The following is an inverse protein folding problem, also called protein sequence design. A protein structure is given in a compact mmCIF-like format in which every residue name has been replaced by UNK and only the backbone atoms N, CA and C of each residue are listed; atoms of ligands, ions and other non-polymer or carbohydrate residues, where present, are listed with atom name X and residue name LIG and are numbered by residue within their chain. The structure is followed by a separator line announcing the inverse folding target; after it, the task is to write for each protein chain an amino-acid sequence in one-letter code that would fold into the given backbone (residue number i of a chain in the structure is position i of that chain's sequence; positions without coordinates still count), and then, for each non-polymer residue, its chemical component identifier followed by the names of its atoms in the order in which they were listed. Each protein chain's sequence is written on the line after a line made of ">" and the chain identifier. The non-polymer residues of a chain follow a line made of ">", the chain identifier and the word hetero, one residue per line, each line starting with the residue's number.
data_IF_736189130714
#
_entry.id   IF_736189130714
#
_cell.length_a   1.000
_cell.length_b   1.000
_cell.length_c   1.000
_cell.angle_alpha   90.00
_cell.angle_beta   90.00
_cell.angle_gamma   90.00
#
_symmetry.space_group_name_H-M   'P 1'
#
loop_
_entity.id
_entity.type
_entity.pdbx_description
1 polymer ?
#
# COMPACT_ATOMS: atom_id res chain seq x y z
N UNK A 1 -36.55 -7.00 -37.18
CA UNK A 1 -35.20 -7.24 -37.57
C UNK A 1 -34.46 -5.77 -37.58
N UNK A 2 -33.73 -5.74 -36.33
CA UNK A 2 -33.31 -4.30 -35.72
C UNK A 2 -31.92 -4.41 -36.82
N UNK A 3 -32.23 -2.40 -37.12
CA UNK A 3 -31.58 -1.99 -38.02
C UNK A 3 -30.24 -2.14 -37.61
N UNK A 4 -28.98 -2.11 -38.61
CA UNK A 4 -27.94 -2.77 -38.54
C UNK A 4 -27.05 -1.51 -37.67
N UNK A 5 -27.73 -0.25 -38.03
CA UNK A 5 -27.43 1.09 -37.00
C UNK A 5 -27.45 0.76 -35.42
N UNK A 6 -28.50 0.12 -35.27
CA UNK A 6 -28.79 -0.36 -33.73
C UNK A 6 -28.12 -1.10 -32.98
N UNK A 7 -27.37 -2.05 -33.98
CA UNK A 7 -26.83 -3.07 -33.47
C UNK A 7 -24.83 -2.82 -32.98
N UNK A 8 -24.96 -1.95 -34.22
CA UNK A 8 -23.34 -0.94 -33.66
C UNK A 8 -23.47 -0.43 -32.23
N UNK A 9 -25.10 0.80 -32.01
CA UNK A 9 -24.52 0.97 -30.59
C UNK A 9 -25.00 0.65 -29.46
N UNK A 10 -25.83 -0.83 -29.82
CA UNK A 10 -25.88 -1.90 -28.53
C UNK A 10 -24.30 -2.39 -28.41
N UNK A 11 -23.56 -2.89 -29.58
CA UNK A 11 -22.28 -3.12 -29.14
C UNK A 11 -21.66 -2.71 -28.58
N UNK A 12 -20.94 -1.13 -28.97
CA UNK A 12 -20.54 0.08 -28.05
C UNK A 12 -21.18 0.47 -26.87
N UNK A 13 -22.21 0.51 -26.26
CA UNK A 13 -22.89 0.38 -25.47
C UNK A 13 -22.19 -0.83 -24.61
N UNK A 14 -22.10 -2.07 -24.87
CA UNK A 14 -21.92 -3.55 -23.78
C UNK A 14 -20.66 -3.19 -23.74
N UNK A 15 -19.76 -2.74 -24.73
CA UNK A 15 -18.45 -2.89 -24.67
C UNK A 15 -17.89 -1.87 -23.90
N UNK A 16 -18.56 -0.57 -23.39
CA UNK A 16 -18.37 0.12 -22.51
C UNK A 16 -18.40 0.25 -21.38
N UNK A 17 -19.51 -0.82 -21.17
CA UNK A 17 -20.35 -0.98 -19.75
C UNK A 17 -18.98 -2.21 -19.22
N UNK A 18 -18.44 -3.17 -19.92
CA UNK A 18 -17.52 -4.36 -19.90
C UNK A 18 -16.00 -3.74 -19.35
N UNK A 19 -15.83 -2.19 -20.02
CA UNK A 19 -14.53 -1.45 -20.30
C UNK A 19 -14.93 -0.91 -18.33
N UNK A 20 -15.93 -0.47 -18.16
CA UNK A 20 -16.04 0.39 -17.12
C UNK A 20 -16.10 -0.62 -16.06
N UNK A 21 -16.99 -1.87 -15.73
CA UNK A 21 -16.71 -2.86 -14.85
C UNK A 21 -15.34 -3.32 -14.45
N UNK A 22 -14.71 -3.40 -15.25
CA UNK A 22 -13.29 -3.65 -15.37
C UNK A 22 -12.42 -2.58 -14.40
N UNK A 23 -12.90 -1.17 -15.04
CA UNK A 23 -12.37 -0.27 -14.37
C UNK A 23 -12.53 0.08 -13.10
N UNK A 24 -13.88 -0.50 -12.87
CA UNK A 24 -14.34 -0.48 -11.34
C UNK A 24 -13.93 -1.43 -10.31
N UNK A 25 -13.90 -2.77 -11.06
CA UNK A 25 -12.95 -4.04 -10.26
C UNK A 25 -11.59 -3.58 -9.96
N UNK A 26 -10.95 -2.29 -11.05
CA UNK A 26 -8.93 -2.09 -10.65
C UNK A 26 -9.70 -0.90 -9.31
N UNK A 27 -10.39 -0.24 -9.49
CA UNK A 27 -10.65 0.88 -8.50
C UNK A 27 -10.80 -0.07 -7.46
N UNK A 28 -11.87 -0.85 -7.25
CA UNK A 28 -12.42 -1.58 -5.78
C UNK A 28 -10.72 -1.98 -4.76
N UNK A 29 -10.42 -3.10 -6.22
CA UNK A 29 -9.27 -3.94 -5.43
C UNK A 29 -8.32 -2.64 -5.12
N UNK A 30 -7.72 -1.54 -5.52
CA UNK A 30 -7.18 -0.70 -5.24
C UNK A 30 -7.00 0.11 -4.14
N UNK A 31 -8.26 0.01 -2.93
CA UNK A 31 -8.98 0.09 -1.65
C UNK A 31 -8.31 -1.20 -0.44
N UNK A 32 -8.02 -2.26 -1.12
CA UNK A 32 -7.57 -3.30 -0.15
C UNK A 32 -6.19 -3.49 -0.04
N UNK A 33 -5.65 -2.84 -1.38
CA UNK A 33 -4.57 -2.83 -1.24
C UNK A 33 -3.51 -1.39 -0.60
N UNK A 34 -4.21 -0.64 -0.73
CA UNK A 34 -3.79 0.76 -0.16
C UNK A 34 -3.48 0.72 1.82
N UNK A 35 -4.65 -0.59 2.45
CA UNK A 35 -4.67 -0.83 3.90
C UNK A 35 -2.88 -1.73 3.37
N UNK A 36 -2.97 -2.95 3.02
CA UNK A 36 -1.63 -3.71 2.94
C UNK A 36 -0.73 -3.01 2.99
N UNK A 37 -0.24 -1.82 2.01
CA UNK A 37 0.72 -0.94 2.00
C UNK A 37 0.59 -0.18 2.92
N UNK A 38 -0.36 1.03 3.28
CA UNK A 38 -0.26 1.41 4.68
C UNK A 38 0.66 0.54 5.53
N UNK A 39 -0.05 -0.59 6.08
CA UNK A 39 0.39 -1.36 7.28
C UNK A 39 2.08 -1.81 6.65
N UNK A 40 2.41 -1.97 5.42
CA UNK A 40 4.05 -2.90 5.12
C UNK A 40 4.94 -1.51 5.32
N UNK A 41 4.15 -0.15 5.03
CA UNK A 41 4.81 1.18 5.42
C UNK A 41 5.37 1.35 7.04
N UNK A 42 4.31 1.33 7.73
CA UNK A 42 4.53 1.40 9.13
C UNK A 42 5.48 0.18 10.03
N UNK A 43 5.27 -0.79 9.02
CA UNK A 43 5.97 -2.04 9.73
C UNK A 43 7.44 -1.78 9.55
N UNK A 44 7.75 -0.85 8.27
CA UNK A 44 9.23 -1.14 7.58
C UNK A 44 9.61 0.01 8.84
N UNK A 45 8.96 1.14 8.42
CA UNK A 45 9.34 2.33 9.27
C UNK A 45 9.53 1.80 10.91
N UNK A 46 8.89 0.96 11.40
CA UNK A 46 8.63 0.39 12.93
C UNK A 46 10.58 -0.27 12.89
N UNK A 47 10.47 -1.11 12.28
CA UNK A 47 12.12 -1.90 11.53
C UNK A 47 13.36 -0.65 11.91
N UNK A 48 12.83 0.18 10.83
CA UNK A 48 13.70 1.46 10.63
C UNK A 48 14.13 1.88 12.13
N UNK A 49 13.08 2.13 12.77
CA UNK A 49 13.33 3.08 13.94
C UNK A 49 14.05 2.17 15.15
N UNK A 50 13.65 0.69 15.51
CA UNK A 50 14.14 -0.33 16.14
C UNK A 50 15.54 -0.61 15.45
N UNK A 51 15.85 -0.81 14.75
CA UNK A 51 17.46 -0.76 13.86
C UNK A 51 18.11 0.60 14.48
N UNK A 52 17.65 2.19 14.40
CA UNK A 52 18.07 3.32 14.89
C UNK A 52 18.25 3.22 16.38
N UNK A 53 17.52 2.49 17.22
CA UNK A 53 17.83 2.83 18.48
C UNK A 53 18.84 1.47 19.08
N UNK A 54 18.48 0.30 18.41
CA UNK A 54 19.71 -0.65 18.75
C UNK A 54 21.08 -0.54 18.25
N UNK A 55 21.57 0.30 16.91
CA UNK A 55 22.76 0.86 16.58
C UNK A 55 23.23 2.39 17.78
N UNK A 56 22.27 3.34 17.80
CA UNK A 56 22.93 3.56 18.69
C UNK A 56 23.07 3.09 19.83
N UNK A 57 22.76 2.27 20.57
CA UNK A 57 22.94 1.71 22.00
C UNK A 57 24.23 0.61 22.08
N UNK A 58 24.48 -0.10 20.29
CA UNK A 58 25.43 -0.71 20.41
C UNK A 58 26.60 0.02 19.68
N UNK A 59 26.99 1.39 19.40
CA UNK A 59 27.63 2.30 19.48
C UNK A 59 28.02 3.12 21.11
N UNK A 60 27.07 3.42 21.98
CA UNK A 60 27.22 3.45 23.19
C UNK A 60 28.18 2.92 24.27
N UNK A 61 27.62 1.19 23.93
CA UNK A 61 28.36 0.08 24.70
C UNK A 61 29.71 0.52 24.29
N UNK A 62 30.30 0.55 23.27
CA UNK A 62 31.74 0.64 22.81
C UNK A 62 32.56 1.50 24.02
N UNK A 63 33.31 1.11 24.82
CA UNK A 63 33.95 1.70 26.33
C UNK A 63 34.96 1.93 25.24
N UNK A 64 36.11 3.07 25.69
CA UNK A 64 36.93 3.88 25.35
C UNK A 64 38.20 2.54 25.60
N UNK A 65 38.45 1.81 24.98
CA UNK A 65 39.33 0.54 24.80
C UNK A 65 40.65 1.15 23.85
N UNK A 66 41.40 2.16 24.73
CA UNK A 66 42.75 2.70 24.10
C UNK A 66 43.40 1.82 22.79
N UNK A 67 43.84 1.83 21.18
CA UNK A 67 44.60 2.14 20.91
C UNK A 67 46.20 1.13 21.16
N UNK A 68 45.57 0.03 20.93
CA UNK A 68 46.85 -1.45 20.86
C UNK A 68 46.68 -1.70 19.43
N UNK A 69 48.02 -1.32 18.90
CA UNK A 69 48.55 -1.30 17.55
C UNK A 69 48.44 -3.43 17.59
N UNK A 70 47.84 -3.21 16.64
CA UNK A 70 47.71 -5.08 16.34
C UNK A 70 47.61 -5.23 14.81
N UNK A 71 48.39 -5.94 14.49
CA UNK A 71 49.68 -6.65 13.20
C UNK A 71 47.98 -7.26 12.13
N UNK A 72 48.39 -6.75 10.89
CA UNK A 72 47.53 -7.29 9.90
C UNK A 72 47.07 -8.21 9.19
N UNK A 73 47.13 -9.81 10.31
CA UNK A 73 46.70 -10.83 9.86
C UNK A 73 45.58 -11.57 10.48
N UNK A 74 44.78 -11.00 11.51
CA UNK A 74 43.52 -11.70 11.97
C UNK A 74 42.67 -11.64 11.23
N UNK A 75 41.33 -12.26 10.64
CA UNK A 75 40.49 -11.98 9.77
C UNK A 75 39.26 -11.22 11.30
N UNK A 76 38.69 -10.26 10.66
CA UNK A 76 38.16 -8.95 11.39
C UNK A 76 36.67 -9.56 12.25
N UNK A 77 37.11 -9.83 13.90
CA UNK A 77 36.66 -10.23 15.04
C UNK A 77 34.89 -10.23 14.67
N UNK A 78 33.80 -10.96 14.86
CA UNK A 78 32.47 -11.00 14.61
C UNK A 78 31.82 -9.80 15.24
N UNK A 79 32.51 -9.06 16.92
CA UNK A 79 32.66 -7.95 16.87
C UNK A 79 32.03 -6.76 16.47
N UNK A 80 33.34 -6.95 15.55
CA UNK A 80 33.29 -5.97 14.59
C UNK A 80 32.85 -5.23 13.54
N UNK A 81 32.09 -6.55 13.29
CA UNK A 81 30.88 -6.66 12.10
C UNK A 81 29.38 -6.18 12.52
N UNK A 82 29.54 -6.75 13.21
CA UNK A 82 28.13 -6.44 13.95
C UNK A 82 27.81 -4.70 13.53
N UNK A 83 27.81 -3.68 13.93
CA UNK A 83 27.60 -2.26 13.63
C UNK A 83 27.41 -2.24 12.04
N UNK A 84 27.92 -2.55 11.12
CA UNK A 84 28.04 -2.46 9.70
C UNK A 84 27.28 -3.47 9.34
N UNK A 85 26.86 -4.89 9.97
CA UNK A 85 25.86 -5.32 9.00
C UNK A 85 24.03 -4.61 9.95
N UNK A 86 24.32 -4.10 11.04
CA UNK A 86 22.90 -3.33 11.60
C UNK A 86 22.63 -1.65 10.69
N UNK A 87 23.59 -1.16 9.86
CA UNK A 87 23.99 -0.13 9.47
C UNK A 87 23.31 -0.71 7.78
N UNK A 88 23.80 -1.49 7.95
CA UNK A 88 23.27 -1.66 6.04
C UNK A 88 22.01 -2.60 5.92
N UNK A 89 21.41 -3.24 7.34
CA UNK A 89 19.90 -3.40 7.31
C UNK A 89 19.17 -2.07 7.74
N UNK A 90 19.78 -1.56 8.08
CA UNK A 90 19.28 -0.08 8.10
C UNK A 90 18.72 0.80 7.02
N UNK A 91 20.07 0.60 6.37
CA UNK A 91 19.79 1.18 4.76
C UNK A 91 18.92 0.90 3.66
N UNK A 92 18.73 -0.57 3.43
CA UNK A 92 18.02 -1.55 2.93
C UNK A 92 16.33 -0.94 3.70
N UNK A 93 15.84 -1.56 4.82
CA UNK A 93 14.65 -1.16 5.09
C UNK A 93 14.14 0.15 5.16
N UNK A 94 15.31 1.31 5.15
CA UNK A 94 14.66 3.09 4.27
C UNK A 94 14.70 2.96 3.23
N UNK A 95 15.53 2.15 2.39
CA UNK A 95 14.95 1.65 0.83
C UNK A 95 14.00 1.12 0.69
N UNK A 96 13.63 0.38 1.30
CA UNK A 96 12.15 -0.48 1.68
C UNK A 96 10.77 0.45 1.49
N UNK A 97 11.41 1.04 2.76
CA UNK A 97 10.16 2.44 3.16
C UNK A 97 10.11 3.38 2.09
N UNK A 98 11.10 3.78 1.54
CA UNK A 98 11.06 4.08 0.21
C UNK A 98 10.34 3.79 -0.83
N UNK A 99 10.24 2.49 -1.64
CA UNK A 99 9.93 1.87 -2.56
C UNK A 99 8.33 1.81 -1.96
N UNK A 100 7.68 1.77 -0.77
CA UNK A 100 6.70 1.16 -0.56
C UNK A 100 5.97 2.55 -0.69
N UNK A 101 6.43 3.45 -0.43
CA UNK A 101 5.92 5.16 -0.12
C UNK A 101 5.50 5.61 -1.73
N UNK A 102 6.44 4.82 -2.39
CA UNK A 102 6.66 5.53 -4.02
C UNK A 102 5.21 4.51 -4.48
N UNK A 103 5.01 3.14 -4.08
CA UNK A 103 4.31 2.61 -4.66
C UNK A 103 2.75 2.89 -4.41
N UNK A 104 2.83 3.38 -3.08
CA UNK A 104 1.29 4.21 -2.49
C UNK A 104 1.11 5.25 -2.98
N UNK A 105 2.39 6.25 -3.77
CA UNK A 105 1.85 7.64 -4.30
C UNK A 105 1.54 7.45 -5.43
N UNK A 106 1.85 6.09 -6.71
CA UNK A 106 1.35 5.39 -7.56
C UNK A 106 -0.25 5.28 -7.22
N UNK A 107 -0.42 4.09 -6.46
CA UNK A 107 -1.44 3.82 -6.28
C UNK A 107 -2.72 5.36 -5.32
N UNK A 108 -2.57 5.78 -5.39
CA UNK A 108 -3.13 7.38 -4.80
C UNK A 108 -3.13 8.41 -6.21
N UNK A 109 -2.61 7.86 -7.52
CA UNK A 109 -2.82 8.87 -8.74
C UNK A 109 -4.25 8.91 -9.32
N UNK A 110 -4.42 7.02 -9.56
CA UNK A 110 -5.55 6.31 -9.62
C UNK A 110 -7.08 7.13 -8.96
N UNK A 111 -6.78 7.64 -7.33
CA UNK A 111 -7.68 8.32 -6.06
C UNK A 111 -7.94 9.59 -6.51
N UNK A 112 -7.07 9.92 -7.22
CA UNK A 112 -7.17 11.68 -7.71
C UNK A 112 -8.15 11.66 -8.81
N UNK A 113 -8.37 11.15 -9.81
CA UNK A 113 -9.77 11.02 -11.46
C UNK A 113 -10.65 10.77 -9.86
N UNK A 114 -10.99 10.04 -9.52
CA UNK A 114 -12.43 9.23 -8.37
C UNK A 114 -12.78 10.99 -7.71
N UNK A 115 -11.70 11.54 -7.61
CA UNK A 115 -12.12 12.75 -6.20
C UNK A 115 -12.21 13.73 -6.82
N UNK A 116 -12.03 14.08 -8.15
CA UNK A 116 -12.27 14.77 -8.92
C UNK A 116 -13.66 14.70 -9.81
N UNK A 117 -13.49 13.35 -9.72
CA UNK A 117 -15.08 13.15 -10.25
C UNK A 117 -16.17 13.50 -9.10
N UNK A 118 -16.07 12.83 -8.28
CA UNK A 118 -16.89 12.78 -6.45
C UNK A 118 -16.86 14.67 -6.53
N UNK A 119 -16.05 15.59 -7.03
CA UNK A 119 -16.16 16.82 -6.56
C UNK A 119 -16.66 18.06 -7.49
N UNK A 120 -16.68 17.21 -8.97
CA UNK A 120 -17.91 17.56 -9.68
C UNK A 120 -19.34 17.46 -9.04
N UNK A 121 -19.50 15.79 -8.76
CA UNK A 121 -21.16 15.57 -8.43
C UNK A 121 -21.58 16.14 -7.43
N UNK A 122 -20.84 16.37 -6.43
CA UNK A 122 -21.16 17.69 -5.16
C UNK A 122 -21.02 18.98 -5.40
N UNK A 123 -21.12 19.63 -6.15
CA UNK A 123 -21.14 20.71 -7.15
C UNK A 123 -22.07 20.82 -8.10
N UNK A 124 -22.72 19.76 -9.07
CA UNK A 124 -24.17 19.80 -9.55
C UNK A 124 -25.05 19.28 -8.78
N UNK A 125 -24.73 18.44 -7.64
CA UNK A 125 -26.35 18.62 -6.51
C UNK A 125 -26.19 19.91 -5.56
N UNK A 126 -25.18 20.35 -5.14
CA UNK A 126 -24.96 22.21 -4.79
C UNK A 126 -26.26 22.83 -5.39
N UNK A 127 -26.10 23.08 -6.92
CA UNK A 127 -26.78 23.90 -7.97
C UNK A 127 -28.16 23.37 -7.78
N UNK A 128 -28.23 22.29 -7.98
CA UNK A 128 -29.78 21.44 -8.01
C UNK A 128 -30.74 21.51 -6.88
N UNK A 129 -29.90 21.82 -5.26
CA UNK A 129 -30.66 22.28 -4.30
C UNK A 129 -31.14 23.85 -3.86
N UNK A 130 -30.20 24.24 -4.81
CA UNK A 130 -30.65 25.95 -4.82
C UNK A 130 -32.23 26.26 -5.51
N UNK A 131 -32.35 25.58 -6.41
CA UNK A 131 -33.94 25.55 -6.96
C UNK A 131 -35.09 24.96 -6.57
N UNK A 132 -34.68 24.33 -5.26
CA UNK A 132 -35.90 23.46 -4.32
C UNK A 132 -36.24 23.90 -3.45
N UNK A 133 -37.54 25.08 -3.35
CA UNK A 133 -38.31 25.19 -2.52
C UNK A 133 -38.58 25.00 -1.08
N UNK A 134 -39.00 25.62 -0.06
CA UNK A 134 -38.54 25.31 1.45
C UNK A 134 -39.63 24.59 1.97
N UNK A 135 -39.25 23.12 1.92
CA UNK A 135 -40.31 22.28 2.87
C UNK A 135 -40.35 21.30 3.72
N UNK A 136 -38.74 20.67 3.85
CA UNK A 136 -38.13 19.80 5.06
C UNK A 136 -36.73 20.23 5.47
N UNK A 137 -36.37 19.03 6.13
CA UNK A 137 -35.16 19.87 7.04
C UNK A 137 -33.84 19.82 6.62
N UNK A 138 -33.69 20.44 5.73
CA UNK A 138 -32.62 21.37 5.20
C UNK A 138 -31.05 21.20 5.53
N UNK A 139 -31.48 21.56 6.99
CA UNK A 139 -29.99 21.70 7.80
C UNK A 139 -28.67 20.44 7.81
N UNK A 140 -29.39 19.39 7.84
CA UNK A 140 -28.66 18.38 8.44
C UNK A 140 -27.96 17.52 7.08
N UNK A 141 -29.02 17.92 5.96
CA UNK A 141 -27.89 17.58 4.40
C UNK A 141 -26.86 18.71 4.23
N UNK A 142 -27.11 19.91 4.08
CA UNK A 142 -26.28 21.44 4.33
C UNK A 142 -24.40 20.37 4.94
N UNK A 143 -24.61 20.49 6.51
CA UNK A 143 -23.73 19.93 6.59
C UNK A 143 -22.60 18.76 6.13
N UNK A 144 -23.27 17.65 5.55
CA UNK A 144 -23.10 16.41 5.60
C UNK A 144 -22.48 16.97 4.13
N UNK A 145 -22.58 17.78 3.54
CA UNK A 145 -22.35 18.53 1.85
C UNK A 145 -21.09 18.79 2.51
N UNK A 146 -20.87 20.09 3.24
CA UNK A 146 -20.09 21.05 3.37
C UNK A 146 -18.73 19.54 4.02
N UNK A 147 -19.30 19.16 4.53
CA UNK A 147 -17.79 18.01 5.17
C UNK A 147 -17.43 17.34 4.03
N UNK A 148 -18.42 16.78 3.50
CA UNK A 148 -17.46 16.13 1.83
C UNK A 148 -17.50 17.36 1.06
N UNK A 149 -17.76 17.67 0.60
CA UNK A 149 -16.93 18.78 -0.03
C UNK A 149 -15.79 19.32 0.45
N UNK A 150 -15.64 19.86 1.79
CA UNK A 150 -14.40 20.01 2.06
C UNK A 150 -12.87 18.64 2.36
N UNK A 151 -13.56 17.56 2.84
CA UNK A 151 -12.58 16.37 2.76
C UNK A 151 -12.36 16.39 1.01
N UNK A 152 -13.20 16.11 0.13
CA UNK A 152 -13.13 16.24 -1.82
C UNK A 152 -11.53 17.37 -1.53
N UNK A 153 -11.70 18.11 -1.56
CA UNK A 153 -10.93 19.63 -1.40
C UNK A 153 -9.69 19.06 -1.12
N UNK A 154 -9.75 18.65 0.63
CA UNK A 154 -8.43 18.45 0.89
C UNK A 154 -7.60 17.05 0.61
N UNK A 155 -8.16 16.30 0.41
CA UNK A 155 -7.71 15.16 -0.29
C UNK A 155 -7.16 15.35 -2.18
N UNK A 156 -7.72 16.83 -2.75
CA UNK A 156 -7.05 16.97 -3.99
C UNK A 156 -5.97 17.87 -3.69
N UNK A 157 -5.52 18.35 -2.87
CA UNK A 157 -4.45 19.07 -2.38
C UNK A 157 -3.62 18.24 -1.90
N UNK A 158 -3.92 17.31 -0.99
CA UNK A 158 -2.73 16.21 -0.65
C UNK A 158 -2.32 15.67 -1.74
N UNK A 159 -3.33 15.29 -3.02
CA UNK A 159 -2.86 14.14 -3.75
C UNK A 159 -2.22 15.17 -5.08
N UNK A 160 -2.34 16.10 -5.05
CA UNK A 160 -1.90 17.46 -5.83
C UNK A 160 -0.04 17.48 -5.78
N UNK A 161 -0.10 17.86 -4.19
CA UNK A 161 1.08 18.12 -3.50
C UNK A 161 2.18 16.98 -3.68
N UNK A 162 1.57 15.54 -3.54
CA UNK A 162 2.60 14.22 -3.47
C UNK A 162 2.57 13.86 -4.79
N UNK A 163 2.00 13.76 -5.87
CA UNK A 163 2.26 13.84 -7.01
C UNK A 163 3.42 14.86 -7.57
N UNK A 164 3.26 15.99 -7.41
CA UNK A 164 4.37 16.73 -7.51
C UNK A 164 5.72 16.56 -6.87
N UNK A 165 5.66 16.25 -5.69
CA UNK A 165 6.72 15.93 -5.17
C UNK A 165 7.50 14.44 -5.60
N UNK A 166 6.63 13.42 -5.75
CA UNK A 166 6.75 12.27 -6.53
C UNK A 166 7.69 12.45 -7.81
N UNK A 167 7.10 13.47 -8.86
CA UNK A 167 7.21 13.51 -10.20
C UNK A 167 9.09 14.54 -10.40
N UNK A 168 8.99 15.48 -9.18
CA UNK A 168 10.33 15.87 -8.60
C UNK A 168 11.32 14.90 -8.57
N UNK A 169 11.15 14.02 -7.62
CA UNK A 169 12.26 12.77 -7.05
C UNK A 169 12.34 11.88 -8.22
N UNK A 170 11.51 11.41 -9.02
CA UNK A 170 11.93 10.96 -10.26
C UNK A 170 12.25 12.25 -11.87
N UNK A 171 12.90 13.26 -11.03
CA UNK A 171 13.59 13.84 -12.21
C UNK A 171 12.37 14.50 -13.14
N UNK A 172 10.83 13.79 -13.43
CA UNK A 172 10.56 14.56 -14.50
C UNK A 172 9.81 15.93 -14.50
N UNK A 173 9.78 16.64 -13.19
CA UNK A 173 9.26 17.97 -12.67
C UNK A 173 10.64 18.63 -11.83
N UNK A 174 11.35 19.71 -12.51
CA UNK A 174 12.46 20.11 -11.79
C UNK A 174 11.92 21.74 -10.35
N UNK A 175 11.92 20.35 -9.01
CA UNK A 175 11.06 21.68 -8.67
C UNK A 175 12.83 21.67 -7.44
N UNK A 176 12.66 22.87 -6.95
CA UNK A 176 13.75 23.55 -5.83
C UNK A 176 13.21 22.84 -4.36
N UNK A 177 14.59 22.27 -3.94
CA UNK A 177 14.45 22.17 -2.41
C UNK A 177 13.55 22.26 -1.80
N UNK A 178 13.17 24.05 -1.48
CA UNK A 178 12.83 24.56 -0.76
C UNK A 178 11.02 24.06 -1.16
N UNK A 179 10.82 24.37 -2.53
CA UNK A 179 9.56 24.08 -2.96
C UNK A 179 9.29 22.89 -2.67
N UNK A 180 10.09 21.88 -2.68
CA UNK A 180 9.52 20.33 -1.91
C UNK A 180 9.30 20.02 -0.89
N UNK A 181 9.83 20.95 -0.15
CA UNK A 181 9.25 21.14 1.70
C UNK A 181 8.03 22.26 1.83
N UNK A 182 7.86 23.03 1.00
CA UNK A 182 6.52 23.47 1.06
C UNK A 182 5.24 22.55 0.52
N UNK A 183 5.27 22.19 -0.66
CA UNK A 183 4.89 20.94 -0.74
C UNK A 183 4.22 19.63 0.07
N UNK A 184 5.56 19.10 0.35
CA UNK A 184 5.48 18.39 1.56
C UNK A 184 4.63 19.35 2.86
N UNK A 185 4.51 20.00 3.34
CA UNK A 185 4.39 20.78 4.10
C UNK A 185 2.50 20.58 3.94
N UNK A 186 2.32 21.35 2.86
CA UNK A 186 0.65 21.43 2.65
C UNK A 186 0.20 19.86 2.46
N UNK A 187 1.12 19.15 1.83
CA UNK A 187 0.39 17.67 1.75
C UNK A 187 -0.17 16.90 2.93
N UNK A 188 0.95 17.37 4.37
CA UNK A 188 0.81 16.60 5.31
C UNK A 188 -0.64 17.74 5.98
N UNK A 189 -0.73 18.83 5.90
CA UNK A 189 -1.85 19.76 6.32
C UNK A 189 -3.26 19.58 5.44
N UNK A 190 -2.91 18.78 4.42
CA UNK A 190 -4.42 18.89 3.75
C UNK A 190 -4.92 17.23 4.38
N UNK A 191 -3.62 16.45 4.48
CA UNK A 191 -3.86 14.85 4.80
C UNK A 191 -4.43 15.49 6.36
N UNK A 192 -4.14 16.52 7.23
CA UNK A 192 -4.72 16.41 8.57
C UNK A 192 -6.19 16.94 8.81
N UNK A 193 -6.33 17.71 8.13
CA UNK A 193 -7.54 18.26 7.38
C UNK A 193 -8.63 17.38 7.59
N UNK A 194 -8.35 16.71 6.31
CA UNK A 194 -9.51 15.05 6.12
C UNK A 194 -9.11 14.37 6.84
N UNK A 195 -8.73 14.23 7.58
CA UNK A 195 -8.42 13.26 8.71
C UNK A 195 -9.78 13.96 10.25
N UNK A 196 -9.47 15.03 10.13
CA UNK A 196 -9.82 16.00 11.19
C UNK A 196 -11.27 15.90 10.59
N UNK A 197 -11.66 16.02 9.56
CA UNK A 197 -12.64 15.84 8.96
C UNK A 197 -13.79 14.34 8.95
N UNK A 198 -12.89 13.49 9.03
CA UNK A 198 -13.40 12.12 9.03
C UNK A 198 -13.87 11.73 10.22
N UNK A 199 -12.86 12.06 11.68
CA UNK A 199 -13.43 12.49 13.12
C UNK A 199 -15.01 13.11 13.04
N UNK A 200 -14.67 14.45 12.97
CA UNK A 200 -15.91 14.95 13.05
C UNK A 200 -17.06 14.25 12.27
N UNK A 201 -17.15 13.81 11.19
CA UNK A 201 -18.11 12.83 11.10
C UNK A 201 -18.67 11.68 11.91
N UNK A 202 -17.45 11.00 11.94
CA UNK A 202 -18.08 9.66 12.91
C UNK A 202 -18.41 10.10 13.83
N UNK A 203 -18.22 11.34 14.93
CA UNK A 203 -18.32 11.84 15.92
C UNK A 203 -20.11 12.31 15.91
N UNK A 204 -20.34 13.00 14.79
CA UNK A 204 -21.78 13.84 14.12
C UNK A 204 -22.45 12.19 14.19
N UNK A 205 -22.12 11.50 13.78
CA UNK A 205 -23.19 10.56 13.45
C UNK A 205 -23.43 9.75 15.10
N UNK A 206 -22.70 9.58 15.98
CA UNK A 206 -22.53 9.15 16.82
C UNK A 206 -23.23 10.09 17.56
N UNK A 207 -23.45 11.52 17.54
CA UNK A 207 -24.75 12.26 18.25
C UNK A 207 -25.86 12.18 17.47
N UNK A 208 -25.97 11.81 15.79
CA UNK A 208 -27.78 12.48 15.86
C UNK A 208 -28.04 10.79 15.96
N UNK A 209 -27.56 9.59 15.95
CA UNK A 209 -28.07 8.55 15.94
C UNK A 209 -28.75 8.48 17.92
N UNK A 210 -28.81 9.09 18.36
CA UNK A 210 -29.12 8.77 19.65
C UNK A 210 -29.47 7.53 20.90
N UNK A 211 -28.46 6.39 20.28
CA UNK A 211 -28.34 5.63 20.77
C UNK A 211 -28.05 4.33 19.93
N UNK A 212 -29.07 4.53 18.58
CA UNK A 212 -29.12 3.30 17.39
C UNK A 212 -27.34 2.77 17.33
N UNK A 213 -26.41 2.57 17.66
CA UNK A 213 -25.08 2.90 17.09
C UNK A 213 -25.08 1.80 16.69
N UNK A 214 -24.02 1.81 15.32
CA UNK A 214 -23.22 0.60 14.94
C UNK A 214 -22.37 0.24 15.79
N UNK A 215 -22.54 -1.44 16.34
CA UNK A 215 -21.56 -2.00 16.77
C UNK A 215 -20.10 -1.47 16.57
N UNK A 216 -19.87 -1.07 15.41
CA UNK A 216 -18.35 -0.70 14.48
C UNK A 216 -17.85 0.87 14.96
N UNK A 217 -18.65 1.67 15.57
CA UNK A 217 -18.59 3.11 15.72
C UNK A 217 -17.23 3.03 16.66
N UNK A 218 -17.02 2.73 17.61
CA UNK A 218 -15.55 2.76 18.65
C UNK A 218 -14.69 2.33 17.98
N UNK A 219 -14.45 0.94 16.93
CA UNK A 219 -13.72 0.84 15.97
C UNK A 219 -13.20 2.07 15.03
N UNK A 220 -14.19 2.29 14.59
CA UNK A 220 -14.07 3.11 13.17
C UNK A 220 -13.52 4.45 14.27
N UNK A 221 -14.07 5.26 15.46
CA UNK A 221 -13.54 6.46 15.77
C UNK A 221 -11.80 6.08 16.62
N UNK A 222 -11.55 4.97 17.42
CA UNK A 222 -10.51 4.41 17.63
C UNK A 222 -9.12 4.32 16.14
N UNK A 223 -9.75 3.84 15.29
CA UNK A 223 -8.48 3.94 13.45
C UNK A 223 -8.46 5.26 13.50
N UNK A 224 -9.39 5.83 12.87
CA UNK A 224 -9.50 7.62 12.35
C UNK A 224 -8.58 8.67 13.62
N UNK A 225 -9.21 8.21 15.16
CA UNK A 225 -8.34 8.85 15.94
C UNK A 225 -7.01 8.50 15.88
N UNK A 226 -6.27 7.17 15.78
CA UNK A 226 -4.92 7.12 15.28
C UNK A 226 -4.47 7.80 14.34
N UNK A 227 -4.80 7.41 13.08
CA UNK A 227 -4.63 8.07 11.76
C UNK A 227 -4.56 9.73 12.34
N UNK A 228 -5.69 10.69 12.82
CA UNK A 228 -5.49 11.74 12.82
C UNK A 228 -3.89 12.26 14.04
N UNK A 229 -3.75 11.60 15.07
CA UNK A 229 -2.79 11.71 15.90
C UNK A 229 -1.48 11.64 14.81
N UNK A 230 -1.38 11.06 14.01
CA UNK A 230 -0.36 10.73 12.87
C UNK A 230 0.11 11.91 12.36
N UNK A 231 -1.32 12.31 11.56
CA UNK A 231 -1.48 13.24 10.21
C UNK A 231 -0.85 14.08 11.08
N UNK A 232 -1.62 14.80 12.29
CA UNK A 232 -1.06 16.34 12.87
C UNK A 232 0.00 16.29 13.36
N UNK A 233 0.65 15.08 13.90
CA UNK A 233 1.95 15.13 14.41
C UNK A 233 2.81 15.86 12.62
N UNK A 234 2.57 14.91 11.90
CA UNK A 234 3.70 15.41 10.66
C UNK A 234 3.32 16.69 10.03
N UNK A 235 1.93 17.00 10.37
CA UNK A 235 1.63 18.50 9.93
C UNK A 235 2.41 19.82 10.63
N UNK A 236 2.83 19.47 11.56
CA UNK A 236 3.81 20.24 12.72
C UNK A 236 5.07 20.18 12.22
N UNK A 237 5.82 21.27 12.19
CA UNK A 237 7.54 21.15 11.98
C UNK A 237 8.09 20.76 12.95
N UNK A 238 8.01 20.13 14.15
CA UNK A 238 8.19 19.66 15.14
C UNK A 238 7.26 19.12 15.76
N UNK A 239 6.79 17.95 15.43
CA UNK A 239 5.74 17.15 15.89
C UNK A 239 5.83 16.70 17.82
N UNK A 240 4.81 16.11 18.44
CA UNK A 240 5.20 16.26 19.80
C UNK A 240 5.87 14.73 19.96
N UNK A 241 5.50 13.89 18.84
CA UNK A 241 5.54 12.45 19.34
C UNK A 241 6.91 12.04 18.10
N UNK A 242 7.65 11.30 18.92
CA UNK A 242 8.85 10.96 18.25
C UNK A 242 8.36 9.99 17.28
N UNK A 243 9.69 9.00 16.07
CA UNK A 243 9.38 8.19 15.08
C UNK A 243 9.38 6.92 15.62
N UNK A 244 9.14 6.52 16.92
CA UNK A 244 9.27 5.32 17.26
C UNK A 244 7.48 5.03 18.09
N UNK A 245 7.22 5.91 17.95
CA UNK A 245 5.82 6.21 19.02
C UNK A 245 5.07 6.30 17.65
N UNK A 246 5.11 7.40 16.66
CA UNK A 246 4.56 7.14 15.46
C UNK A 246 4.69 6.31 14.77
N UNK A 247 5.79 5.31 14.40
CA UNK A 247 6.07 4.06 13.77
C UNK A 247 5.14 2.89 14.69
N UNK A 248 4.44 3.16 16.00
CA UNK A 248 3.99 1.87 16.32
C UNK A 248 2.15 2.06 16.40
N UNK A 249 2.28 3.14 16.70
CA UNK A 249 0.78 4.26 16.28
C UNK A 249 0.10 3.59 14.86
N UNK A 250 0.82 3.98 14.15
CA UNK A 250 0.83 3.75 12.59
C UNK A 250 0.69 2.28 12.47
N UNK A 251 1.29 1.39 12.89
CA UNK A 251 1.67 -0.16 12.69
C UNK A 251 0.01 -1.01 13.33
N UNK A 252 -0.40 0.27 14.58
CA UNK A 252 -1.53 -0.40 15.26
C UNK A 252 -2.69 -0.24 14.43
N UNK A 253 -3.04 1.22 13.69
CA UNK A 253 -3.71 2.00 12.91
C UNK A 253 -4.43 1.33 11.69
N UNK A 254 -3.11 1.01 11.34
CA UNK A 254 -3.13 0.41 10.16
C UNK A 254 -3.22 -1.40 9.79
N UNK A 255 -2.90 -1.73 10.94
CA UNK A 255 -3.43 -3.81 11.16
C UNK A 255 -4.71 -3.63 11.09
N UNK A 256 -5.51 -2.72 12.17
CA UNK A 256 -7.00 -2.44 12.15
C UNK A 256 -7.57 -2.11 10.73
N UNK A 257 -7.17 -1.37 10.31
CA UNK A 257 -7.64 -1.48 8.53
C UNK A 257 -7.01 -1.87 7.67
N UNK A 258 -6.51 -2.81 7.53
CA UNK A 258 -6.27 -4.19 6.79
C UNK A 258 -6.80 -5.41 7.03
N UNK A 259 -7.17 -5.43 8.58
CA UNK A 259 -7.81 -6.72 8.89
C UNK A 259 -9.48 -6.19 8.28
N UNK A 260 -10.22 -4.87 8.19
CA UNK A 260 -11.42 -4.69 7.85
C UNK A 260 -11.39 -4.79 7.00
N UNK A 261 -10.41 -4.50 5.67
CA UNK A 261 -10.89 -4.98 4.53
C UNK A 261 -10.64 -6.43 3.99
N UNK A 262 -10.11 -7.18 4.94
CA UNK A 262 -9.87 -8.37 4.76
C UNK A 262 -10.82 -9.51 5.14
N UNK A 263 -12.07 -9.01 5.82
CA UNK A 263 -13.10 -9.51 5.98
C UNK A 263 -14.21 -9.59 5.09
N UNK A 264 -14.62 -10.55 4.51
CA UNK A 264 -15.13 -10.88 3.11
C UNK A 264 -16.87 -10.16 4.22
N UNK A 265 -17.92 -9.27 3.49
CA UNK A 265 -18.79 -8.36 4.13
C UNK A 265 -19.96 -9.51 3.73
N UNK A 266 -19.93 -10.08 5.34
CA UNK A 266 -21.08 -10.94 5.64
C UNK A 266 -22.39 -9.63 6.53
N UNK A 267 -22.05 -8.43 6.59
CA UNK A 267 -22.46 -7.84 7.65
C UNK A 267 -22.52 -6.16 6.62
N UNK A 268 -23.72 -5.96 5.79
CA UNK A 268 -24.45 -4.88 5.42
C UNK A 268 -24.51 -3.59 6.12
N UNK A 269 -23.18 -2.89 6.37
CA UNK A 269 -23.59 -1.02 6.87
C UNK A 269 -22.23 -0.24 6.75
N UNK A 270 -22.18 -0.41 5.81
CA UNK A 270 -21.06 1.49 5.61
C UNK A 270 -22.32 2.17 4.53
N UNK A 271 -21.79 3.24 5.14
CA UNK A 271 -22.87 3.96 4.37
C UNK A 271 -22.15 3.73 3.06
N UNK A 272 -23.39 3.62 2.56
CA UNK A 272 -24.06 3.46 0.92
C UNK A 272 -23.70 4.88 0.53
N UNK A 273 -22.57 5.30 -1.06
CA UNK A 273 -22.46 5.86 -1.84
C UNK A 273 -24.25 5.02 -2.33
N UNK A 274 -24.99 5.80 -2.32
CA UNK A 274 -26.70 5.01 -2.04
C UNK A 274 -26.70 4.78 -4.30
N UNK A 275 -27.71 3.55 -4.21
CA UNK A 275 -28.60 3.48 -4.48
C UNK A 275 -28.46 3.21 -6.47
N UNK A 276 -27.37 2.16 -7.04
CA UNK A 276 -27.48 1.73 -8.38
C UNK A 276 -27.64 0.40 -8.40
N UNK A 277 -27.08 -0.33 -7.57
CA UNK A 277 -26.02 -1.73 -8.05
C UNK A 277 -26.67 -3.14 -7.16
N UNK A 278 -27.74 -3.48 -7.02
CA UNK A 278 -28.36 -4.39 -6.08
C UNK A 278 -28.68 -5.71 -6.74
N UNK A 279 -28.72 -5.79 -8.02
CA UNK A 279 -28.65 -7.16 -8.69
C UNK A 279 -27.69 -7.87 -8.60
N UNK A 280 -26.45 -7.74 -8.19
CA UNK A 280 -25.11 -8.30 -8.71
C UNK A 280 -24.71 -9.25 -7.30
N UNK A 281 -24.72 -8.66 -6.18
CA UNK A 281 -25.12 -9.11 -5.26
C UNK A 281 -25.05 -10.62 -4.52
N UNK A 282 -26.30 -10.75 -5.19
CA UNK A 282 -26.78 -12.46 -4.68
C UNK A 282 -26.13 -13.52 -5.46
N UNK A 283 -25.20 -13.11 -6.10
CA UNK A 283 -24.67 -14.52 -7.45
C UNK A 283 -23.59 -15.16 -6.49
N UNK A 284 -22.87 -14.28 -5.67
CA UNK A 284 -21.36 -14.13 -5.02
C UNK A 284 -21.62 -15.13 -3.49
N UNK A 285 -22.89 -15.26 -2.84
CA UNK A 285 -23.02 -16.17 -1.51
C UNK A 285 -21.62 -17.48 -0.82
N UNK A 286 -21.31 -18.39 -2.34
CA UNK A 286 -21.66 -19.51 -1.69
C UNK A 286 -19.47 -20.20 -2.67
N UNK A 287 -19.13 -19.97 -1.51
CA UNK A 287 -17.71 -20.38 -1.70
C UNK A 287 -17.03 -20.47 -0.44
N UNK A 288 -16.67 -21.07 0.83
CA UNK A 288 -16.54 -21.03 1.91
C UNK A 288 -14.86 -21.98 1.53
N UNK A 289 -13.65 -20.88 1.61
CA UNK A 289 -12.71 -20.61 1.57
C UNK A 289 -11.97 -20.40 2.91
N UNK A 290 -11.05 -21.08 3.16
CA UNK A 290 -10.60 -21.00 4.42
C UNK A 290 -8.57 -21.10 3.82
N UNK A 291 -8.54 -19.39 4.02
CA UNK A 291 -6.85 -19.14 3.17
C UNK A 291 -5.92 -18.22 4.65
N UNK A 292 -4.98 -18.92 4.47
CA UNK A 292 -4.11 -18.01 5.01
C UNK A 292 -3.95 -16.76 4.37
N UNK A 293 -4.02 -15.63 4.79
CA UNK A 293 -3.92 -14.42 4.27
C UNK A 293 -2.65 -13.89 4.01
N UNK A 294 -1.63 -14.42 4.30
CA UNK A 294 -0.36 -14.20 3.56
C UNK A 294 0.35 -14.85 2.49
N UNK A 295 -0.61 -15.25 2.02
CA UNK A 295 -0.37 -15.72 0.66
C UNK A 295 -0.77 -15.71 -0.19
N UNK A 296 -2.25 -15.21 0.38
CA UNK A 296 -3.18 -13.88 -0.92
C UNK A 296 -2.54 -12.96 -1.06
N UNK A 297 -1.93 -12.29 0.30
CA UNK A 297 -0.92 -10.89 -0.27
C UNK A 297 0.60 -11.51 -1.37
N UNK A 298 1.13 -12.30 -0.82
CA UNK A 298 1.97 -12.82 -1.63
C UNK A 298 1.98 -13.31 -3.06
N UNK A 299 1.00 -13.62 -3.28
CA UNK A 299 0.42 -13.75 -4.80
C UNK A 299 -0.10 -12.66 -5.17
N UNK A 300 -0.46 -12.06 -4.48
CA UNK A 300 -1.25 -10.03 -5.22
C UNK A 300 0.32 -9.76 -5.71
N UNK A 301 0.86 -9.37 -4.64
CA UNK A 301 2.25 -8.84 -4.89
C UNK A 301 3.01 -9.98 -6.25
N UNK A 302 2.99 -10.73 -6.63
CA UNK A 302 3.77 -11.58 -7.27
C UNK A 302 2.79 -11.30 -8.95
N UNK A 303 1.15 -10.94 -8.58
CA UNK A 303 0.72 -10.48 -9.89
C UNK A 303 0.80 -9.13 -10.39
N UNK A 304 1.47 -8.32 -9.27
CA UNK A 304 1.40 -7.10 -9.54
C UNK A 304 2.90 -6.60 -9.84
N UNK A 305 3.75 -7.44 -10.05
CA UNK A 305 5.32 -7.63 -10.49
C UNK A 305 5.61 -6.32 -9.53
N UNK A 306 5.46 -6.77 -8.13
CA UNK A 306 6.27 -6.17 -6.58
C UNK A 306 7.22 -6.80 -6.30
N UNK A 307 7.60 -7.46 -7.09
CA UNK A 307 9.02 -8.90 -6.99
C UNK A 307 9.89 -8.17 -5.79
N UNK A 308 10.33 -6.73 -6.02
CA UNK A 308 11.16 -6.50 -4.90
C UNK A 308 10.72 -6.78 -3.39
N UNK A 309 9.31 -6.31 -3.03
CA UNK A 309 8.88 -6.78 -1.76
C UNK A 309 9.10 -8.27 -1.44
N UNK A 310 8.47 -9.25 -2.31
CA UNK A 310 8.37 -9.89 -1.93
C UNK A 310 10.09 -10.67 -1.53
N UNK A 311 10.96 -10.64 -2.22
CA UNK A 311 12.27 -11.00 -2.01
C UNK A 311 12.71 -10.40 -0.88
N UNK A 312 12.18 -8.86 -0.17
CA UNK A 312 12.97 -8.17 1.02
C UNK A 312 12.13 -9.10 2.01
N UNK A 313 10.92 -9.24 2.21
CA UNK A 313 10.50 -9.88 3.12
C UNK A 313 10.37 -11.16 3.38
N UNK A 314 10.83 -12.02 2.43
CA UNK A 314 12.03 -13.25 2.46
C UNK A 314 13.39 -12.82 3.14
N UNK A 315 14.04 -12.38 2.86
CA UNK A 315 15.06 -11.58 2.96
C UNK A 315 15.00 -11.69 4.46
N UNK A 316 14.22 -11.03 5.08
CA UNK A 316 13.97 -10.09 6.62
C UNK A 316 13.70 -11.38 7.32
N UNK A 317 13.16 -12.50 7.13
CA UNK A 317 12.85 -13.63 7.25
C UNK A 317 13.53 -14.95 7.26
N UNK A 318 13.92 -14.94 6.00
CA UNK A 318 15.33 -15.89 6.38
C UNK A 318 15.97 -15.39 7.29
N UNK A 319 17.16 -14.38 7.57
CA UNK A 319 17.64 -13.74 8.37
C UNK A 319 17.13 -14.42 9.58
N UNK A 320 15.75 -13.71 10.29
CA UNK A 320 15.14 -13.86 11.00
C UNK A 320 15.14 -15.29 11.90
N UNK A 321 15.36 -16.37 10.73
CA UNK A 321 14.91 -17.53 10.95
C UNK A 321 16.56 -18.57 11.06
N UNK A 322 17.90 -17.83 10.37
CA UNK A 322 19.23 -18.17 10.24
C UNK A 322 19.90 -17.91 11.27
N UNK A 323 18.93 -17.30 12.79
CA UNK A 323 19.86 -17.39 13.85
C UNK A 323 19.44 -19.02 14.74
N UNK A 324 19.15 -19.96 14.01
CA UNK A 324 18.50 -21.27 14.56
C UNK A 324 19.09 -22.18 13.61
N UNK A 325 19.76 -21.74 12.00
CA UNK A 325 19.63 -23.07 11.53
C UNK A 325 20.91 -23.03 10.27
N UNK A 326 22.16 -22.74 10.78
CA UNK A 326 23.52 -22.04 10.21
C UNK A 326 24.05 -23.66 9.89
N UNK A 327 23.35 -24.43 9.62
CA UNK A 327 24.45 -26.09 10.01
C UNK A 327 23.79 -26.47 9.10
N UNK A 328 22.73 -26.49 8.11
CA UNK A 328 22.17 -27.42 7.62
C UNK A 328 21.27 -26.52 6.26
N UNK A 329 22.02 -25.80 5.26
CA UNK A 329 21.45 -26.63 3.90
C UNK A 329 22.48 -25.90 2.72
N UNK A 330 23.26 -26.47 2.10
CA UNK A 330 23.98 -26.41 0.97
C UNK A 330 23.04 -26.83 -0.33
N UNK A 331 22.08 -26.56 -0.73
CA UNK A 331 21.40 -27.26 -2.10
C UNK A 331 22.26 -26.64 -3.28
N UNK A 332 22.39 -27.38 -4.06
CA UNK A 332 22.91 -26.94 -5.43
C UNK A 332 21.84 -26.50 -6.87
N UNK A 333 20.95 -25.81 -5.90
CA UNK A 333 19.97 -25.48 -7.25
C UNK A 333 19.88 -24.35 -7.41
N UNK A 334 20.58 -23.04 -7.08
CA UNK A 334 19.85 -21.37 -6.71
C UNK A 334 19.98 -20.90 -8.40
N UNK A 335 19.19 -20.84 -8.97
CA UNK A 335 18.75 -20.16 -10.33
C UNK A 335 19.50 -18.80 -10.09
N UNK A 336 20.34 -18.71 -11.56
CA UNK A 336 21.29 -17.81 -11.42
C UNK A 336 21.09 -16.26 -11.56
N UNK A 337 21.54 -15.26 -11.19
CA UNK A 337 20.75 -13.92 -11.20
C UNK A 337 20.69 -13.86 -12.72
N UNK A 338 19.37 -12.80 -12.91
CA UNK A 338 18.72 -12.34 -13.97
C UNK A 338 19.59 -11.27 -14.78
N UNK A 339 20.04 -9.89 -13.87
CA UNK A 339 20.83 -9.10 -14.99
C UNK A 339 22.32 -9.16 -14.79
N UNK A 340 23.14 -9.35 -15.71
CA UNK A 340 24.05 -9.51 -15.84
C UNK A 340 24.97 -8.53 -15.49
N UNK A 341 26.18 -8.71 -14.73
CA UNK A 341 27.03 -7.54 -14.37
C UNK A 341 27.70 -6.35 -15.31
N UNK A 342 27.13 -6.28 -16.88
CA UNK A 342 27.94 -5.25 -17.98
C UNK A 342 26.66 -5.28 -18.68
N UNK A 343 26.79 -4.23 -19.46
CA UNK A 343 25.85 -3.89 -20.40
C UNK A 343 26.05 -4.76 -21.41
N UNK A 344 25.15 -6.02 -21.95
CA UNK A 344 24.96 -6.27 -22.95
C UNK A 344 24.74 -5.63 -24.11
N UNK A 345 25.68 -5.97 -25.14
CA UNK A 345 25.32 -5.87 -26.95
C UNK A 345 24.00 -6.15 -27.51
N UNK A 346 23.40 -5.91 -28.19
CA UNK A 346 22.11 -5.96 -28.76
C UNK A 346 22.03 -7.94 -29.38
N UNK A 347 23.46 -7.84 -29.79
CA UNK A 347 23.49 -9.31 -30.02
C UNK A 347 23.57 -10.19 -28.84
N UNK A 348 24.25 -10.08 -27.67
CA UNK A 348 24.72 -10.46 -26.63
C UNK A 348 23.41 -10.60 -26.02
N UNK A 349 22.37 -9.70 -25.95
CA UNK A 349 21.49 -9.83 -24.71
C UNK A 349 20.38 -10.90 -25.75
N UNK A 350 20.22 -10.29 -27.41
CA UNK A 350 19.41 -11.96 -27.85
C UNK A 350 19.52 -13.50 -28.23
N UNK A 351 20.66 -13.40 -27.71
CA UNK A 351 21.79 -14.84 -27.12
C UNK A 351 21.44 -14.92 -25.80
N UNK A 352 21.53 -14.64 -25.16
CA UNK A 352 21.02 -14.73 -23.47
C UNK A 352 19.39 -15.03 -23.58
N UNK A 353 18.60 -14.32 -24.20
CA UNK A 353 17.30 -14.60 -23.70
C UNK A 353 17.19 -15.80 -24.87
N UNK A 354 17.52 -15.95 -25.99
CA UNK A 354 17.33 -17.54 -26.50
C UNK A 354 17.94 -18.59 -25.41
N UNK A 355 19.00 -18.59 -25.02
CA UNK A 355 19.24 -19.34 -23.83
C UNK A 355 18.23 -19.52 -22.76
N UNK A 356 18.16 -18.21 -22.09
CA UNK A 356 16.70 -18.38 -21.35
C UNK A 356 15.69 -19.17 -21.49
N UNK A 357 15.11 -18.99 -22.77
CA UNK A 357 14.20 -19.62 -23.53
C UNK A 357 14.35 -20.89 -23.64
N UNK A 358 15.42 -21.61 -24.32
CA UNK A 358 15.52 -22.96 -24.32
C UNK A 358 15.84 -23.67 -22.57
N UNK A 359 16.45 -23.23 -21.82
CA UNK A 359 16.45 -23.38 -20.50
C UNK A 359 14.52 -23.63 -19.69
N UNK A 360 14.06 -22.64 -20.02
CA UNK A 360 12.87 -22.56 -19.82
C UNK A 360 12.08 -24.19 -20.42
N UNK A 361 11.96 -24.43 -21.63
CA UNK A 361 11.37 -25.31 -22.51
C UNK A 361 12.23 -26.86 -21.41
N UNK A 362 13.44 -26.99 -21.52
CA UNK A 362 13.83 -27.88 -20.84
C UNK A 362 13.38 -28.32 -19.69
N UNK A 363 13.14 -26.99 -19.01
CA UNK A 363 12.83 -27.12 -17.13
C UNK A 363 10.80 -27.65 -17.18
N UNK A 364 10.42 -27.56 -18.33
CA UNK A 364 9.06 -27.63 -18.55
C UNK A 364 8.84 -28.74 -18.92
N UNK A 365 9.64 -29.46 -19.76
CA UNK A 365 9.36 -30.81 -20.23
C UNK A 365 9.94 -31.43 -19.10
N UNK A 366 11.29 -31.57 -18.35
CA UNK A 366 11.19 -32.22 -17.42
C UNK A 366 10.36 -32.50 -16.64
N UNK A 367 9.11 -31.22 -16.23
CA UNK A 367 8.58 -30.86 -14.91
C UNK A 367 6.82 -31.79 -15.50
N UNK A 368 6.66 -31.86 -16.73
CA UNK A 368 5.99 -32.80 -17.13
C UNK A 368 5.69 -34.51 -17.51
N UNK A 369 7.38 -34.99 -17.59
CA UNK A 369 8.17 -36.03 -17.74
C UNK A 369 8.16 -36.66 -16.16
N UNK A 370 8.01 -35.60 -15.25
CA UNK A 370 8.06 -36.01 -13.62
C UNK A 370 6.48 -36.58 -13.31
N UNK A 371 5.22 -35.46 -13.94
CA UNK A 371 4.15 -35.47 -13.08
C UNK A 371 3.48 -36.60 -14.15
N UNK A 372 3.95 -37.39 -15.26
CA UNK A 372 3.89 -38.88 -16.11
C UNK A 372 4.46 -39.74 -15.50
N UNK A 373 5.52 -39.66 -14.79
CA UNK A 373 6.04 -40.84 -14.03
C UNK A 373 5.49 -41.02 -12.76
N UNK A 374 5.04 -39.77 -11.80
CA UNK A 374 4.12 -39.63 -11.10
C UNK A 374 2.55 -40.48 -10.98
N UNK A 375 2.05 -40.80 -12.11
CA UNK A 375 0.59 -40.58 -12.51
C UNK A 375 0.63 -42.24 -12.44
N UNK A 376 1.64 -42.79 -13.09
CA UNK A 376 1.83 -44.16 -13.88
C UNK A 376 2.50 -45.19 -12.97
N UNK A 377 3.11 -44.44 -11.36
CA UNK A 377 3.51 -45.47 -10.73
C UNK A 377 1.85 -45.34 -9.61
N UNK A 378 0.70 -44.69 -9.59
CA UNK A 378 -0.49 -44.83 -8.63
C UNK A 378 -1.65 -45.85 -9.79
N UNK A 379 -1.29 -46.11 -10.56
CA UNK A 379 -1.90 -47.47 -11.46
C UNK A 379 -0.87 -48.40 -11.22
#
# INVERSE_FOLDING_TARGET
>A
MPRAADQIHISRLSSLDSSLARLQRCITARIDTEGWLLFAFWSSRLSTSILDHIGKAAVAIKPTVSSSRHDSSHPPDPEEQAPKRVTLLKERSKASTGMIADARCFNRLWGTIEIILSLKKLIEIDESLGDAEESSPKQTHSFDLLVDFCQAVALLVYHICDHAIFFSKHRIIKLSSATTAILTRWSLRAFAINTVMAVVRVVAQRVRSRGAVDKNWKKSLVRTSAILIIAVNNALPKGPLNELTLSILGVLGSGILAQATSSPASDSTSPQFSSTLVPLQKAYSTAKVRTDPFRDFASYLLRTQACGLIYHFESILTMSLETKSAKQRQSPEETPDIVPPRTLTAEEAEKDYQKQLALLHEQTQAYHDRQRRLRNSTA
#
